data_IF_321904504883
#
_entry.id   IF_321904504883
#
_cell.length_a   1.000
_cell.length_b   1.000
_cell.length_c   1.000
_cell.angle_alpha   90.00
_cell.angle_beta   90.00
_cell.angle_gamma   90.00
#
_symmetry.space_group_name_H-M   'P 1'
#
loop_
_entity.id
_entity.type
_entity.pdbx_description
1 polymer ?
#
# COMPACT_ATOMS: atom_id res chain seq x y z
N UNK A 1 2.64 -11.00 5.31
CA UNK A 1 2.51 -10.65 4.17
C UNK A 1 3.71 -11.60 3.29
N UNK A 2 3.03 -12.21 2.50
CA UNK A 2 3.99 -12.66 1.66
C UNK A 2 4.61 -12.22 0.78
N UNK A 3 4.06 -10.79 0.23
CA UNK A 3 4.84 -9.96 -0.86
C UNK A 3 4.94 -8.24 -0.04
N UNK A 4 5.64 -8.27 0.90
CA UNK A 4 5.70 -6.73 1.57
C UNK A 4 7.17 -6.13 1.31
N UNK A 5 7.82 -7.40 1.23
CA UNK A 5 9.43 -6.35 0.56
C UNK A 5 9.50 -6.48 -0.79
N UNK A 6 8.64 -7.10 -1.29
CA UNK A 6 9.16 -7.00 -3.03
C UNK A 6 8.05 -5.92 -3.41
N UNK A 7 6.69 -5.44 -2.64
CA UNK A 7 6.03 -4.51 -2.46
C UNK A 7 7.02 -2.86 -2.20
N UNK A 8 7.81 -3.26 -1.43
CA UNK A 8 8.42 -2.00 -0.75
C UNK A 8 9.31 -1.35 -1.32
N UNK A 9 10.49 -2.49 -2.09
CA UNK A 9 11.59 -2.20 -3.30
C UNK A 9 11.07 -1.75 -4.70
N UNK A 10 9.33 -2.03 -4.65
CA UNK A 10 8.78 -1.41 -6.15
C UNK A 10 8.60 -0.22 -6.20
N UNK A 11 7.40 0.13 -5.25
CA UNK A 11 6.92 1.51 -4.70
C UNK A 11 7.12 2.37 -2.96
N UNK A 12 8.36 2.96 -3.38
CA UNK A 12 9.11 3.11 -2.10
C UNK A 12 8.06 4.63 -2.36
N UNK A 13 7.91 4.96 -1.23
CA UNK A 13 6.95 6.25 -0.75
C UNK A 13 5.69 6.15 -1.21
N UNK A 14 4.92 5.39 -1.33
CA UNK A 14 3.24 5.06 -1.85
C UNK A 14 2.98 4.40 -1.30
N UNK A 15 1.41 4.71 -1.13
CA UNK A 15 0.28 3.80 -0.31
C UNK A 15 0.15 3.11 -1.36
N UNK A 16 -0.42 1.93 -0.87
CA UNK A 16 -0.91 0.66 -1.32
C UNK A 16 -2.12 0.10 -0.81
N UNK A 17 -3.07 0.00 -1.52
CA UNK A 17 -4.33 -0.88 -1.18
C UNK A 17 -4.13 -2.49 -1.53
N UNK A 18 -4.64 -3.05 -0.45
CA UNK A 18 -4.93 -4.79 -0.16
C UNK A 18 -5.86 -5.02 0.04
N UNK A 19 -6.45 -5.71 -0.61
CA UNK A 19 -8.10 -6.80 -0.30
C UNK A 19 -7.21 -7.96 -0.30
N UNK A 20 -8.03 -8.21 0.64
CA UNK A 20 -7.42 -9.87 0.99
C UNK A 20 -5.46 -10.39 1.04
N UNK A 21 -5.37 -10.77 0.33
CA UNK A 21 -3.91 -11.06 -0.38
C UNK A 21 -3.27 -9.99 -1.82
N UNK A 22 -4.21 -9.47 -2.29
CA UNK A 22 -4.17 -8.85 -3.39
C UNK A 22 -3.95 -7.24 -3.65
N UNK A 23 -2.60 -6.94 -3.55
CA UNK A 23 -2.74 -5.09 -4.23
C UNK A 23 -3.40 -4.89 -5.56
N UNK A 24 -4.26 -3.64 -5.32
CA UNK A 24 -5.35 -3.51 -6.06
C UNK A 24 -5.32 -2.16 -6.14
N UNK A 25 -4.69 -0.98 -5.57
CA UNK A 25 -4.18 -0.06 -5.98
C UNK A 25 -2.93 0.32 -5.15
N UNK A 26 -2.01 1.36 -6.18
CA UNK A 26 -1.52 2.32 -5.97
C UNK A 26 -1.07 3.55 -5.52
N UNK A 27 -1.22 4.49 -5.05
CA UNK A 27 -0.63 5.65 -5.05
C UNK A 27 -0.06 6.98 -4.31
N UNK A 28 -0.20 8.05 -4.32
CA UNK A 28 0.88 8.89 -3.72
C UNK A 28 0.02 9.46 -2.06
N UNK A 29 -1.17 9.30 -2.13
CA UNK A 29 -2.23 9.45 -0.64
C UNK A 29 -2.76 8.47 -0.43
N UNK A 30 -3.38 8.12 0.86
CA UNK A 30 -4.30 7.13 0.78
C UNK A 30 -5.56 7.29 0.54
N UNK A 31 -6.09 8.84 0.37
CA UNK A 31 -7.29 8.82 -0.04
C UNK A 31 -7.43 8.32 -1.50
N UNK A 32 -6.55 9.03 -2.27
CA UNK A 32 -6.49 8.06 -3.47
C UNK A 32 -6.94 6.87 -3.72
N UNK A 33 -5.88 6.43 -3.27
CA UNK A 33 -5.60 4.47 -2.81
C UNK A 33 -6.76 3.98 -2.44
N UNK A 34 -7.68 4.53 -1.67
CA UNK A 34 -8.72 4.47 -1.01
C UNK A 34 -9.98 4.14 -1.81
N UNK A 35 -10.51 5.19 -2.12
CA UNK A 35 -11.56 5.50 -3.37
C UNK A 35 -10.98 4.60 -4.49
N UNK A 36 -9.60 4.22 -5.09
CA UNK A 36 -9.23 3.24 -6.24
C UNK A 36 -9.73 2.14 -5.77
N UNK A 37 -9.40 1.92 -4.57
CA UNK A 37 -9.86 0.19 -4.25
C UNK A 37 -11.50 -0.34 -3.82
N UNK A 38 -12.12 1.24 -3.60
CA UNK A 38 -13.44 0.83 -3.06
C UNK A 38 -14.33 1.08 -4.30
N UNK A 39 -14.08 1.97 -5.45
CA UNK A 39 -14.79 1.64 -6.56
C UNK A 39 -14.56 0.09 -7.26
N UNK A 40 -13.53 -0.49 -7.13
CA UNK A 40 -12.95 -1.99 -7.58
C UNK A 40 -13.90 -2.84 -6.94
N UNK A 41 -14.02 -2.75 -5.66
CA UNK A 41 -14.59 -3.66 -4.67
C UNK A 41 -15.01 -2.73 -3.33
N UNK A 42 -15.85 -2.12 -3.56
CA UNK A 42 -16.93 -1.60 -2.99
C UNK A 42 -17.45 -2.10 -1.21
N UNK A 43 -18.09 -3.45 -1.73
CA UNK A 43 -18.09 -4.24 -0.40
C UNK A 43 -17.09 -5.40 0.46
N UNK A 44 -15.71 -5.27 0.14
CA UNK A 44 -14.64 -5.73 0.67
C UNK A 44 -14.03 -4.56 1.34
N UNK A 45 -13.33 -5.36 2.87
CA UNK A 45 -12.25 -4.85 3.64
C UNK A 45 -11.11 -4.59 2.45
N UNK A 46 -10.77 -2.93 2.72
CA UNK A 46 -9.67 -2.79 1.83
C UNK A 46 -8.19 -2.05 2.96
N UNK A 47 -7.56 -2.80 2.86
CA UNK A 47 -6.37 -2.24 4.39
C UNK A 47 -5.34 -1.24 3.61
N UNK A 48 -4.57 -0.50 4.06
CA UNK A 48 -4.33 0.67 3.81
C UNK A 48 -2.90 0.57 4.08
N UNK A 49 -1.60 0.68 3.36
CA UNK A 49 -0.10 0.45 3.71
C UNK A 49 0.45 1.53 3.17
N UNK A 50 1.29 2.46 3.81
CA UNK A 50 2.13 3.71 3.47
C UNK A 50 4.22 2.59 3.26
N UNK A 51 4.51 2.62 2.16
CA UNK A 51 5.73 1.93 1.91
C UNK A 51 6.85 2.91 2.01
N UNK A 52 7.50 3.01 3.29
CA UNK A 52 8.62 3.94 3.26
C UNK A 52 8.86 4.00 2.78
N UNK A 53 10.28 5.03 2.07
CA UNK A 53 11.44 5.13 1.75
C UNK A 53 12.62 4.25 2.34
N UNK A 54 13.38 4.47 1.58
CA UNK A 54 14.71 3.49 2.20
C UNK A 54 15.78 4.77 3.37
N UNK A 55 15.67 6.01 2.74
CA UNK A 55 15.87 7.23 3.75
C UNK A 55 14.66 7.84 4.98
N UNK A 56 13.34 6.97 4.60
CA UNK A 56 12.69 6.90 5.74
C UNK A 56 12.96 5.88 6.78
N UNK A 57 12.98 4.80 6.93
CA UNK A 57 13.65 3.63 7.40
C UNK A 57 14.65 4.14 7.87
N UNK A 58 14.49 4.89 9.20
CA UNK A 58 15.46 4.89 9.87
C UNK A 58 15.60 3.84 10.56
N UNK A 59 16.58 3.31 10.86
CA UNK A 59 16.95 1.92 11.82
C UNK A 59 16.83 2.73 13.28
N UNK A 60 15.94 2.56 14.22
CA UNK A 60 15.79 2.50 15.57
C UNK A 60 17.78 1.85 15.87
N UNK A 61 18.75 2.30 15.86
CA UNK A 61 19.90 1.45 16.57
C UNK A 61 20.03 1.83 18.07
#
# INVERSE_FOLDING_TARGET
MKHSQEWSEKYPGKYIAIVGDKLVAIGYTELEVFKSAKEKYPDKEVSIAYLPTDEEMVTLL
#
